data_IF_348088346266
#
_entry.id   IF_348088346266
#
_cell.length_a   1.000
_cell.length_b   1.000
_cell.length_c   1.000
_cell.angle_alpha   90.00
_cell.angle_beta   90.00
_cell.angle_gamma   90.00
#
_symmetry.space_group_name_H-M   'P 1'
#
loop_
_entity.id
_entity.type
_entity.pdbx_description
1 polymer ?
#
# COMPACT_ATOMS: atom_id res chain seq x y z
N UNK A 1 -13.87 -13.15 -1.35
CA UNK A 1 -13.21 -12.14 -0.92
C UNK A 1 -14.16 -10.97 -1.53
N UNK A 2 -13.62 -9.94 0.21
CA UNK A 2 -14.56 -8.44 -0.95
C UNK A 2 -13.30 -7.51 0.29
N UNK A 3 -13.31 -6.53 -0.86
CA UNK A 3 -12.71 -4.90 -0.24
C UNK A 3 -14.17 -3.88 0.23
N UNK A 4 -13.33 -3.49 1.22
CA UNK A 4 -13.90 -2.04 1.67
C UNK A 4 -12.96 -1.05 2.38
N UNK A 5 -14.04 -0.31 2.58
CA UNK A 5 -12.62 1.11 3.36
C UNK A 5 -12.57 0.81 4.68
N UNK A 6 -11.32 1.55 5.15
CA UNK A 6 -10.94 1.28 6.76
C UNK A 6 -11.92 1.40 7.71
N UNK A 7 -12.64 0.92 8.62
CA UNK A 7 -12.79 1.75 9.95
C UNK A 7 -12.09 1.15 11.07
N UNK A 8 -12.27 2.01 11.67
CA UNK A 8 -11.39 2.55 12.96
C UNK A 8 -11.91 1.34 13.91
N UNK A 9 -12.49 0.06 13.68
CA UNK A 9 -12.93 -1.11 14.32
C UNK A 9 -11.78 -2.12 13.90
N UNK A 10 -11.26 -2.04 12.96
CA UNK A 10 -9.94 -2.62 11.88
C UNK A 10 -8.77 -2.41 12.55
N UNK A 11 -8.55 -1.48 13.26
CA UNK A 11 -7.06 -1.11 13.26
C UNK A 11 -6.03 -1.98 13.84
N UNK A 12 -7.00 -2.99 15.01
CA UNK A 12 -5.94 -4.21 15.39
C UNK A 12 -5.77 -4.62 14.54
N UNK A 13 -6.46 -5.17 13.05
CA UNK A 13 -6.19 -6.83 12.46
C UNK A 13 -5.04 -5.81 11.52
N UNK A 14 -4.94 -4.26 11.11
CA UNK A 14 -3.98 -4.17 10.62
C UNK A 14 -2.66 -4.26 10.74
N UNK A 15 -2.87 -3.99 12.13
CA UNK A 15 -1.43 -3.79 13.18
C UNK A 15 -0.94 -5.00 13.04
N UNK A 16 -1.48 -6.14 13.16
CA UNK A 16 -1.28 -7.60 13.21
C UNK A 16 -0.70 -7.96 11.42
N UNK A 17 -1.07 -7.09 10.92
CA UNK A 17 -0.62 -7.35 9.23
C UNK A 17 0.39 -6.65 9.27
N UNK A 18 1.10 -5.52 9.98
CA UNK A 18 2.31 -4.52 9.84
C UNK A 18 3.30 -5.50 10.55
N UNK A 19 2.71 -6.04 12.26
CA UNK A 19 3.88 -7.15 12.84
C UNK A 19 4.09 -8.14 11.98
N UNK A 20 3.30 -8.87 11.30
CA UNK A 20 3.49 -10.22 10.29
C UNK A 20 4.87 -9.74 9.47
N UNK A 21 5.07 -8.69 8.83
CA UNK A 21 6.03 -8.24 7.70
C UNK A 21 7.40 -7.55 8.40
N UNK A 22 7.14 -7.46 10.06
CA UNK A 22 8.15 -7.29 10.37
C UNK A 22 9.36 -8.08 10.85
N UNK A 23 10.32 -8.21 10.76
CA UNK A 23 11.19 -7.07 10.21
C UNK A 23 11.81 -7.07 8.53
N UNK A 24 10.80 -8.37 8.24
CA UNK A 24 11.59 -8.62 6.62
C UNK A 24 11.16 -7.19 5.63
N UNK A 25 10.01 -7.12 5.96
CA UNK A 25 9.76 -6.06 5.04
C UNK A 25 9.64 -4.60 5.31
N UNK A 26 9.59 -4.67 6.65
CA UNK A 26 9.03 -3.34 7.70
C UNK A 26 9.73 -3.37 8.79
N UNK A 27 10.68 -2.52 9.36
CA UNK A 27 11.55 -2.07 10.05
C UNK A 27 10.68 -1.48 11.32
N UNK A 28 10.90 -2.04 12.67
CA UNK A 28 10.38 -1.79 13.67
C UNK A 28 9.85 -0.38 13.70
N UNK A 29 10.82 0.79 13.62
CA UNK A 29 10.77 2.14 13.37
C UNK A 29 9.67 2.32 12.79
N UNK A 30 8.76 2.20 12.16
CA UNK A 30 7.95 2.69 11.03
C UNK A 30 6.78 1.94 11.86
N UNK A 31 6.42 1.66 12.53
CA UNK A 31 5.25 1.32 13.76
C UNK A 31 4.15 2.38 13.37
N UNK A 32 5.22 3.08 14.52
CA UNK A 32 4.12 4.36 14.97
C UNK A 32 4.15 5.27 13.64
N UNK A 33 4.43 5.56 12.65
CA UNK A 33 4.44 6.01 11.36
C UNK A 33 3.09 6.00 10.98
N UNK A 34 2.71 4.22 10.56
CA UNK A 34 1.41 3.89 10.43
C UNK A 34 -0.04 3.97 11.32
N UNK A 35 0.47 3.64 12.76
CA UNK A 35 -0.38 3.84 13.63
C UNK A 35 -1.04 5.43 13.63
N UNK A 36 -0.04 6.42 13.38
CA UNK A 36 -0.33 7.84 13.41
C UNK A 36 -0.98 7.84 11.70
N UNK A 37 -0.71 7.30 10.79
CA UNK A 37 -1.93 7.18 9.37
C UNK A 37 -2.92 6.93 9.85
N UNK A 38 -3.49 5.56 10.38
CA UNK A 38 -4.29 5.34 10.56
C UNK A 38 -5.67 6.11 11.53
N UNK A 39 -4.66 7.00 12.55
CA UNK A 39 -5.49 7.83 13.44
C UNK A 39 -5.90 9.02 12.88
N UNK A 40 -5.49 9.21 11.07
CA UNK A 40 -5.73 10.25 10.26
C UNK A 40 -7.36 10.20 10.15
N UNK A 41 -8.04 11.50 10.15
CA UNK A 41 -9.34 11.99 9.57
C UNK A 41 -9.53 11.39 8.66
N UNK A 42 -8.96 11.88 7.39
CA UNK A 42 -9.44 11.73 6.22
C UNK A 42 -8.36 10.99 5.48
N UNK A 43 -8.35 9.46 5.73
CA UNK A 43 -7.50 8.73 4.19
C UNK A 43 -8.50 7.89 3.87
N UNK A 44 -8.46 7.75 2.83
CA UNK A 44 -8.58 6.81 1.61
C UNK A 44 -7.77 5.44 1.97
N UNK A 45 -7.98 4.57 2.60
CA UNK A 45 -7.37 3.22 2.77
C UNK A 45 -8.68 2.12 3.04
N UNK A 46 -8.16 0.85 2.49
CA UNK A 46 -9.15 -0.45 2.14
C UNK A 46 -8.57 -1.10 2.46
N UNK A 47 -9.30 -2.45 3.06
CA UNK A 47 -9.12 -3.59 3.78
C UNK A 47 -9.81 -4.37 2.55
N UNK A 48 -9.08 -5.61 3.11
CA UNK A 48 -9.45 -7.02 1.86
C UNK A 48 -9.65 -8.67 2.91
N UNK A 49 -10.83 -8.47 2.81
CA UNK A 49 -11.26 -10.14 3.64
C UNK A 49 -11.06 -11.27 2.66
N UNK A 50 -10.99 -12.26 3.15
CA UNK A 50 -11.46 -13.01 2.63
C UNK A 50 -12.35 -14.05 3.60
N UNK A 51 -13.61 -14.71 3.93
CA UNK A 51 -14.43 -14.88 4.62
C UNK A 51 -14.46 -14.10 5.76
N UNK A 52 -14.14 -14.17 6.74
CA UNK A 52 -13.93 -13.43 8.03
C UNK A 52 -12.96 -13.02 8.56
N UNK A 53 -11.59 -13.12 7.47
CA UNK A 53 -10.56 -12.56 8.15
C UNK A 53 -10.12 -11.17 6.90
N UNK A 54 -9.22 -10.69 7.81
CA UNK A 54 -8.68 -9.43 7.20
C UNK A 54 -7.25 -9.80 7.20
N UNK A 55 -7.64 -9.73 5.67
CA UNK A 55 -5.43 -10.52 5.58
C UNK A 55 -4.90 -9.38 4.51
N UNK A 56 -5.38 -8.26 3.82
CA UNK A 56 -4.50 -7.26 3.72
C UNK A 56 -5.35 -5.79 3.95
N UNK A 57 -4.39 -4.72 3.60
CA UNK A 57 -4.77 -3.26 3.78
C UNK A 57 -4.08 -2.75 2.65
N UNK A 58 -4.44 -1.48 2.20
CA UNK A 58 -3.75 -0.41 1.11
C UNK A 58 -4.66 0.58 0.96
N UNK A 59 -3.93 2.22 0.89
CA UNK A 59 -4.81 2.98 0.36
C UNK A 59 -4.12 3.64 -0.46
N UNK A 60 -4.37 5.38 -0.50
CA UNK A 60 -3.57 6.30 -1.61
C UNK A 60 -4.08 7.58 -1.06
N UNK A 61 -3.48 8.85 -1.33
CA UNK A 61 -3.51 9.61 -0.67
C UNK A 61 -3.31 10.87 -2.34
N UNK A 62 -3.55 11.92 -2.50
CA UNK A 62 -3.52 13.07 -3.40
C UNK A 62 -2.48 14.32 -2.88
N UNK A 63 -1.39 14.60 -4.14
CA UNK A 63 -0.53 15.51 -3.55
C UNK A 63 -1.75 17.22 -3.69
N UNK A 64 -0.95 18.21 -3.03
CA UNK A 64 -1.72 19.16 -2.47
C UNK A 64 -2.61 19.22 -3.88
N UNK A 65 -2.20 19.66 -5.10
CA UNK A 65 -2.90 20.30 -6.56
C UNK A 65 -3.42 19.25 -6.99
N UNK A 66 -3.65 17.74 -6.36
CA UNK A 66 -4.44 16.41 -7.29
C UNK A 66 -4.09 16.42 -8.50
N UNK A 67 -2.67 16.40 -8.67
CA UNK A 67 -1.93 15.92 -9.82
C UNK A 67 -1.41 14.49 -9.71
N UNK A 68 -1.09 13.79 -8.79
CA UNK A 68 -0.77 12.66 -8.56
C UNK A 68 -1.73 11.91 -7.31
N UNK A 69 -1.32 10.67 -7.66
CA UNK A 69 -2.10 9.72 -6.54
C UNK A 69 -0.74 8.88 -5.91
N UNK A 70 -0.35 8.71 -4.43
CA UNK A 70 0.39 8.30 -3.79
C UNK A 70 -0.13 6.58 -3.12
N UNK A 71 0.63 5.65 -3.79
CA UNK A 71 -0.41 5.13 -2.79
C UNK A 71 0.12 4.54 -1.43
N UNK A 72 -0.30 4.32 -0.54
CA UNK A 72 0.07 4.15 0.84
C UNK A 72 -0.26 3.00 1.51
N UNK A 73 1.08 2.63 2.32
CA UNK A 73 0.93 1.44 2.97
C UNK A 73 -0.39 -0.05 2.46
N UNK A 74 0.45 -0.42 1.56
CA UNK A 74 -0.09 -1.55 0.82
C UNK A 74 0.53 -3.22 1.45
N UNK A 75 -0.10 -3.59 1.95
CA UNK A 75 0.51 -4.94 3.26
C UNK A 75 -0.15 -6.00 3.10
N UNK A 76 0.27 -6.99 2.45
CA UNK A 76 -0.71 -8.62 2.70
C UNK A 76 0.11 -9.31 3.83
N UNK A 77 -0.94 -9.67 5.01
CA UNK A 77 -0.33 -10.88 6.10
C UNK A 77 0.66 -11.71 5.32
N UNK A 78 1.68 -11.98 6.23
CA UNK A 78 3.10 -12.74 5.87
C UNK A 78 2.22 -14.09 5.58
N UNK A 79 1.99 -14.86 5.73
CA UNK A 79 1.24 -16.20 5.81
C UNK A 79 0.58 -16.41 4.35
N UNK A 80 -0.08 -14.82 4.00
CA UNK A 80 -0.99 -14.93 2.78
C UNK A 80 -0.41 -14.39 1.61
N UNK A 81 1.45 -14.32 1.41
CA UNK A 81 1.97 -13.59 0.29
C UNK A 81 2.06 -14.99 -0.71
N UNK A 82 2.17 -13.89 -1.63
CA UNK A 82 2.52 -15.20 -2.94
C UNK A 82 0.87 -15.81 -3.37
N UNK A 83 -0.08 -15.29 -2.99
CA UNK A 83 -1.59 -16.04 -2.78
C UNK A 83 -2.56 -15.36 -4.06
N UNK A 84 -2.05 -13.85 -4.31
CA UNK A 84 -2.67 -13.23 -5.69
C UNK A 84 -3.47 -11.90 -4.41
N UNK A 85 -3.27 -12.05 -3.33
CA UNK A 85 -4.41 -10.60 -2.46
C UNK A 85 -4.30 -10.05 -2.75
N UNK A 86 -1.97 -9.57 -2.76
CA UNK A 86 -1.65 -8.32 -2.94
C UNK A 86 -1.90 -7.76 -4.50
N UNK A 87 -2.11 -8.64 -5.48
CA UNK A 87 -2.63 -8.24 -6.85
C UNK A 87 -3.88 -7.46 -7.10
N UNK A 88 -4.96 -8.56 -6.36
CA UNK A 88 -6.33 -8.18 -6.02
C UNK A 88 -6.78 -6.76 -5.79
N UNK A 89 -5.97 -6.27 -4.32
CA UNK A 89 -5.92 -5.32 -3.72
C UNK A 89 -5.64 -4.08 -4.46
N UNK A 90 -4.03 -4.41 -5.03
CA UNK A 90 -3.76 -3.26 -5.71
C UNK A 90 -4.71 -2.76 -7.03
N UNK A 91 -5.07 -3.88 -7.87
CA UNK A 91 -6.00 -3.84 -8.91
C UNK A 91 -7.08 -2.61 -8.18
N UNK A 92 -8.25 -3.27 -7.13
CA UNK A 92 -8.89 -2.32 -6.62
C UNK A 92 -8.75 -0.87 -6.14
N UNK A 93 -7.35 -1.35 -5.71
CA UNK A 93 -6.79 0.75 -5.35
C UNK A 93 -6.52 1.74 -6.82
N UNK A 94 -5.68 0.98 -7.78
CA UNK A 94 -5.83 1.13 -9.37
C UNK A 94 -7.32 1.84 -10.06
N UNK A 95 -8.29 1.13 -9.73
CA UNK A 95 -9.09 0.78 -10.57
C UNK A 95 -10.05 1.94 -9.61
N UNK A 96 -10.01 2.35 -8.50
CA UNK A 96 -10.73 3.13 -7.92
C UNK A 96 -10.02 5.07 -7.80
N UNK A 97 -8.87 5.14 -8.23
CA UNK A 97 -8.03 6.21 -8.74
C UNK A 97 -8.52 6.64 -9.78
N UNK A 98 -8.55 5.37 -10.49
CA UNK A 98 -8.79 5.93 -12.12
C UNK A 98 -10.56 6.31 -12.09
N UNK A 99 -11.36 5.54 -11.76
CA UNK A 99 -12.51 6.06 -11.39
C UNK A 99 -12.94 7.55 -11.01
N UNK A 100 -11.89 7.72 -10.50
CA UNK A 100 -12.27 9.47 -9.44
C UNK A 100 -11.21 10.38 -9.96
N UNK A 101 -10.38 10.02 -10.27
CA UNK A 101 -9.19 10.86 -10.80
C UNK A 101 -8.53 10.49 -12.39
N UNK A 102 -9.84 10.15 -13.33
CA UNK A 102 -9.06 9.60 -14.48
C UNK A 102 -7.62 10.45 -15.04
N UNK A 103 -6.77 9.96 -15.50
CA UNK A 103 -6.06 10.53 -16.18
C UNK A 103 -4.49 11.00 -15.07
N UNK A 104 -4.45 10.52 -14.16
CA UNK A 104 -3.93 11.14 -13.10
C UNK A 104 -2.67 10.13 -12.89
N UNK A 105 -1.48 10.86 -12.95
CA UNK A 105 -0.40 9.94 -12.52
C UNK A 105 -0.12 9.04 -11.28
N UNK A 106 0.31 7.69 -10.78
CA UNK A 106 0.11 7.06 -9.61
C UNK A 106 1.55 7.27 -9.30
N UNK A 107 2.22 7.50 -8.23
CA UNK A 107 3.38 7.12 -7.22
C UNK A 107 3.21 6.16 -6.23
N UNK A 108 4.80 5.58 -6.18
CA UNK A 108 4.86 5.00 -4.46
C UNK A 108 6.30 5.28 -4.41
N UNK A 109 6.91 4.53 -3.04
CA UNK A 109 7.90 4.23 -2.95
C UNK A 109 8.16 2.59 -2.06
N UNK A 110 8.56 1.69 -2.99
CA UNK A 110 8.68 0.48 -2.37
C UNK A 110 10.06 -0.35 -2.10
N UNK A 111 10.57 -1.40 -1.37
CA UNK A 111 12.04 -1.50 -1.24
C UNK A 111 12.15 -2.45 -2.25
N UNK A 112 13.56 -3.12 -2.51
CA UNK A 112 14.21 -3.37 -3.61
C UNK A 112 13.53 -5.03 -3.09
N UNK A 113 13.54 -5.21 -2.35
CA UNK A 113 12.44 -6.82 -2.16
C UNK A 113 11.03 -7.29 -2.88
N UNK A 114 10.47 -6.13 -3.05
CA UNK A 114 9.09 -5.79 -3.56
C UNK A 114 8.66 -5.03 -4.76
N UNK A 115 9.91 -4.32 -5.24
CA UNK A 115 9.57 -3.85 -6.41
C UNK A 115 9.34 -4.37 -7.57
N UNK A 116 9.86 -5.41 -7.78
CA UNK A 116 9.21 -6.60 -9.11
C UNK A 116 7.59 -6.84 -9.07
N UNK A 117 6.85 -6.77 -8.12
CA UNK A 117 5.46 -6.79 -7.59
C UNK A 117 4.63 -5.38 -8.75
N UNK A 118 5.15 -4.50 -8.65
CA UNK A 118 4.92 -3.49 -9.00
C UNK A 118 4.73 -3.44 -10.30
N UNK A 119 6.20 -3.54 -10.70
CA UNK A 119 6.78 -3.61 -12.50
C UNK A 119 5.64 -4.44 -13.36
N UNK A 120 4.79 -5.57 -12.58
CA UNK A 120 4.15 -6.22 -12.89
C UNK A 120 2.56 -5.67 -13.66
N UNK A 121 2.45 -4.32 -12.80
CA UNK A 121 1.45 -3.54 -13.61
C UNK A 121 1.59 -2.40 -13.91
N UNK A 122 2.89 -2.50 -14.60
CA UNK A 122 3.34 -1.43 -15.42
C UNK A 122 4.33 0.09 -14.93
N UNK A 123 4.59 -0.12 -13.12
CA UNK A 123 5.29 0.56 -12.90
C UNK A 123 6.45 0.41 -12.91
N UNK A 124 7.54 2.00 -13.29
CA UNK A 124 8.62 1.46 -13.70
C UNK A 124 9.49 2.82 -12.82
N UNK A 125 10.66 2.36 -12.75
CA UNK A 125 11.47 3.10 -11.69
C UNK A 125 11.92 4.19 -12.24
N UNK A 126 11.74 4.70 -11.35
CA UNK A 126 12.24 6.41 -11.20
C UNK A 126 13.45 7.44 -10.21
N UNK A 127 14.13 7.53 -10.60
CA UNK A 127 15.86 8.12 -10.15
C UNK A 127 15.93 6.79 -9.78
N UNK A 128 16.90 7.47 -8.90
CA UNK A 128 18.10 6.38 -8.35
C UNK A 128 17.43 5.91 -7.05
N UNK A 129 17.58 4.69 -6.66
CA UNK A 129 17.71 3.75 -5.34
C UNK A 129 17.88 4.54 -4.10
N UNK A 130 17.08 4.85 -3.02
CA UNK A 130 17.54 5.74 -1.49
C UNK A 130 17.49 4.33 -0.45
N UNK A 131 17.84 4.62 0.55
CA UNK A 131 17.91 3.96 2.00
C UNK A 131 17.10 4.93 2.70
N UNK A 132 16.02 3.83 3.45
CA UNK A 132 14.62 4.63 4.42
C UNK A 132 14.70 3.50 5.19
N UNK A 133 15.04 3.76 6.93
CA UNK A 133 14.82 2.72 8.16
C UNK A 133 15.82 1.45 7.64
N UNK A 134 17.14 1.85 6.75
CA UNK A 134 18.09 0.52 6.70
C UNK A 134 17.88 -0.44 5.66
N UNK A 135 16.63 0.10 4.88
CA UNK A 135 16.14 -0.54 3.87
C UNK A 135 15.97 0.10 2.44
N UNK A 136 17.06 -0.17 1.06
CA UNK A 136 17.07 0.44 0.08
C UNK A 136 15.57 0.20 -0.61
N UNK A 137 15.31 1.46 -1.41
CA UNK A 137 13.86 1.42 -1.52
C UNK A 137 13.80 2.29 -3.22
N UNK A 138 12.73 1.72 -3.52
CA UNK A 138 12.79 2.45 -4.96
C UNK A 138 12.00 3.92 -4.90
N UNK A 139 11.59 4.96 -5.79
CA UNK A 139 10.62 5.06 -6.35
C UNK A 139 9.89 4.61 -7.46
N UNK A 140 8.60 4.91 -7.47
CA UNK A 140 8.04 3.83 -9.07
C UNK A 140 6.92 5.18 -9.38
N UNK A 141 6.74 4.96 -10.83
CA UNK A 141 5.44 5.52 -11.13
C UNK A 141 4.59 5.12 -12.34
N UNK A 142 3.72 5.07 -12.36
CA UNK A 142 2.73 4.37 -13.02
C UNK A 142 2.31 5.82 -13.87
N UNK A 143 2.72 6.43 -15.33
CA UNK A 143 2.07 7.41 -16.00
C UNK A 143 0.92 7.04 -16.51
N UNK A 144 0.06 7.98 -16.84
CA UNK A 144 -1.42 8.02 -17.38
C UNK A 144 -1.16 8.92 -18.74
#
# INVERSE_FOLDING_TARGET
MRIEFYQLKYFEDCIKILRSNTPKYIDPSEHSMFKDYLSRDRITYFVLFDDLNLIACGGYGLNKQKTKAGLDWGLVQSKYHNKGYGSELLRYRLSHIQSNYPGIDIYLDTSQKTYKFYEKFGFIKEGEKFEEAGIMHYKMTLKK
#
